data_IF_792739306541
#
_entry.id   IF_792739306541
#
_cell.length_a   1.000
_cell.length_b   1.000
_cell.length_c   1.000
_cell.angle_alpha   90.00
_cell.angle_beta   90.00
_cell.angle_gamma   90.00
#
_symmetry.space_group_name_H-M   'P 1'
#
loop_
_entity.id
_entity.type
_entity.pdbx_description
1 polymer ?
#
# COMPACT_ATOMS: atom_id res chain seq x y z
N UNK A 1 -27.34 0.64 -71.79
CA UNK A 1 -26.44 -0.10 -71.14
C UNK A 1 -25.65 0.73 -70.07
N UNK A 2 -26.13 0.80 -68.92
CA UNK A 2 -25.20 1.56 -68.04
C UNK A 2 -24.41 0.59 -67.18
N UNK A 3 -23.39 0.34 -67.14
CA UNK A 3 -22.30 -0.09 -66.27
C UNK A 3 -22.17 0.81 -65.11
N UNK A 4 -22.50 0.09 -63.83
CA UNK A 4 -22.02 0.84 -62.21
C UNK A 4 -21.08 0.23 -61.45
N UNK A 5 -19.79 1.31 -61.81
CA UNK A 5 -18.73 0.97 -61.13
C UNK A 5 -18.86 0.95 -59.21
N UNK A 6 -19.08 -0.10 -58.83
CA UNK A 6 -19.08 0.07 -57.35
C UNK A 6 -18.12 0.40 -56.36
N UNK A 7 -17.59 1.52 -55.95
CA UNK A 7 -16.08 2.09 -55.39
C UNK A 7 -16.75 1.55 -53.94
N UNK A 8 -16.21 0.55 -53.05
CA UNK A 8 -15.79 0.29 -51.92
C UNK A 8 -14.70 1.03 -51.35
N UNK A 9 -15.33 1.74 -50.12
CA UNK A 9 -14.85 2.40 -48.98
C UNK A 9 -13.81 1.52 -48.07
N UNK A 10 -12.93 0.81 -47.95
CA UNK A 10 -12.13 0.31 -46.68
C UNK A 10 -11.81 1.32 -46.03
N UNK A 11 -12.92 1.36 -44.93
CA UNK A 11 -13.09 2.20 -43.30
C UNK A 11 -12.23 1.31 -42.60
N UNK A 12 -10.54 2.12 -42.65
CA UNK A 12 -9.26 1.34 -42.17
C UNK A 12 -9.46 2.04 -40.32
N UNK A 13 -10.03 0.89 -39.62
CA UNK A 13 -10.14 1.08 -37.83
C UNK A 13 -8.15 1.26 -37.97
N UNK A 14 -8.32 2.77 -37.19
CA UNK A 14 -6.92 2.81 -36.91
C UNK A 14 -6.96 2.38 -35.40
N UNK A 15 -6.66 1.49 -35.10
CA UNK A 15 -6.38 1.11 -33.44
C UNK A 15 -5.73 2.18 -32.84
N UNK A 16 -6.05 2.64 -32.28
CA UNK A 16 -5.15 4.02 -31.06
C UNK A 16 -4.55 2.56 -29.77
N UNK A 17 -3.41 2.66 -30.54
CA UNK A 17 -3.10 1.64 -29.10
C UNK A 17 -2.41 2.43 -27.92
N UNK A 18 -3.25 1.56 -26.99
CA UNK A 18 -3.28 1.63 -25.63
C UNK A 18 -1.73 2.03 -25.23
N UNK A 19 -1.39 3.17 -24.54
CA UNK A 19 -0.36 3.97 -23.97
C UNK A 19 0.35 2.36 -23.07
N UNK A 20 1.36 2.29 -23.29
CA UNK A 20 1.76 0.62 -23.06
C UNK A 20 1.96 1.35 -21.28
N UNK A 21 1.64 0.77 -20.07
CA UNK A 21 2.25 0.80 -18.50
C UNK A 21 3.52 1.09 -18.74
N UNK A 22 3.89 2.19 -17.77
CA UNK A 22 5.24 2.85 -17.30
C UNK A 22 6.26 1.30 -16.86
N UNK A 23 7.24 1.36 -16.96
CA UNK A 23 7.91 0.19 -16.35
C UNK A 23 7.53 -0.12 -14.54
N UNK A 24 7.01 -1.47 -14.29
CA UNK A 24 6.77 -1.59 -13.11
C UNK A 24 7.91 -1.12 -12.48
N UNK A 25 7.77 -0.31 -11.32
CA UNK A 25 8.63 -0.60 -10.16
C UNK A 25 8.97 -1.76 -9.32
N UNK A 26 10.30 -2.06 -9.52
CA UNK A 26 11.16 -3.15 -9.10
C UNK A 26 12.09 -2.51 -7.76
N UNK A 27 12.29 -2.34 -7.14
CA UNK A 27 13.53 -1.97 -6.17
C UNK A 27 13.62 -2.26 -4.99
N UNK A 28 14.53 -3.26 -5.61
CA UNK A 28 15.55 -4.24 -4.18
C UNK A 28 15.86 -3.61 -2.84
N UNK A 29 16.08 -2.22 -2.84
CA UNK A 29 16.49 -1.83 -1.37
C UNK A 29 15.28 -1.13 -1.31
N UNK A 30 14.25 -0.59 -1.51
CA UNK A 30 12.93 0.14 -1.03
C UNK A 30 12.29 -0.88 0.21
N UNK A 31 11.31 -0.56 0.82
CA UNK A 31 10.48 -1.37 1.93
C UNK A 31 9.09 -2.01 0.65
N UNK A 32 9.14 -0.95 0.16
CA UNK A 32 8.18 -1.61 -1.12
C UNK A 32 8.83 -1.83 -2.67
N UNK A 33 9.05 -3.10 -2.49
CA UNK A 33 10.01 -3.57 -3.73
C UNK A 33 9.27 -3.41 -4.95
N UNK A 34 8.06 -3.93 -5.02
CA UNK A 34 7.43 -4.23 -5.73
C UNK A 34 5.67 -3.59 -5.91
N UNK A 35 5.01 -2.86 -7.06
CA UNK A 35 3.75 -2.35 -6.78
C UNK A 35 3.15 -2.75 -8.41
N UNK A 36 2.09 -3.35 -7.88
CA UNK A 36 1.07 -3.84 -8.93
C UNK A 36 -0.11 -2.57 -8.46
N UNK A 37 -1.32 -3.18 -9.47
CA UNK A 37 -2.77 -3.14 -9.75
C UNK A 37 -3.79 -3.42 -8.59
N UNK A 38 -3.17 -4.52 -8.14
CA UNK A 38 -3.70 -5.23 -7.56
C UNK A 38 -3.02 -6.41 -6.34
N UNK A 39 -2.02 -5.94 -6.46
CA UNK A 39 -0.95 -6.28 -5.18
C UNK A 39 0.44 -5.42 -4.86
N UNK A 40 0.88 -6.19 -3.96
CA UNK A 40 1.94 -5.16 -3.76
C UNK A 40 3.07 -6.35 -2.84
N UNK A 41 4.59 -5.91 -3.16
CA UNK A 41 5.63 -6.76 -2.76
C UNK A 41 6.52 -5.98 -1.36
N UNK A 42 6.62 -6.49 -0.11
CA UNK A 42 6.64 -6.17 0.88
C UNK A 42 8.05 -6.58 0.80
N UNK A 43 9.34 -6.00 1.70
CA UNK A 43 10.21 -6.33 2.10
C UNK A 43 10.66 -5.51 3.37
N UNK A 44 11.39 -6.04 4.44
CA UNK A 44 12.34 -5.52 5.80
C UNK A 44 13.03 -6.34 6.46
N UNK A 45 13.70 -5.71 7.31
CA UNK A 45 14.55 -6.75 8.18
C UNK A 45 13.72 -6.26 9.62
N UNK A 46 14.04 -7.59 10.36
CA UNK A 46 13.48 -6.94 12.33
C UNK A 46 15.03 -7.52 12.79
N UNK A 47 15.07 -7.02 14.02
CA UNK A 47 16.40 -7.41 14.83
C UNK A 47 16.69 -9.02 15.34
N UNK A 48 15.65 -9.64 15.47
CA UNK A 48 15.36 -10.87 16.41
C UNK A 48 14.86 -11.57 14.92
N UNK A 49 14.78 -12.89 15.03
CA UNK A 49 14.56 -13.72 14.18
C UNK A 49 11.84 -14.01 14.33
N UNK A 50 11.26 -13.58 13.64
CA UNK A 50 10.20 -13.55 13.78
C UNK A 50 8.88 -14.06 12.75
N UNK A 51 8.36 -14.30 13.09
CA UNK A 51 7.11 -14.75 12.13
C UNK A 51 6.86 -13.57 11.13
N UNK A 52 7.09 -13.47 9.89
CA UNK A 52 6.37 -12.81 8.72
C UNK A 52 4.87 -11.94 8.89
N UNK A 53 4.40 -11.13 9.52
CA UNK A 53 2.99 -10.58 9.51
C UNK A 53 3.29 -9.53 9.30
N UNK A 54 2.43 -8.70 9.08
CA UNK A 54 1.70 -7.54 8.88
C UNK A 54 -0.02 -7.40 9.41
N UNK A 55 0.31 -6.29 10.30
CA UNK A 55 -1.16 -5.64 9.67
C UNK A 55 -1.66 -4.71 8.47
N UNK A 56 -2.47 -4.57 7.72
CA UNK A 56 -3.17 -3.88 6.20
C UNK A 56 -4.35 -3.02 7.05
N UNK A 57 -4.46 -2.23 6.83
CA UNK A 57 -5.63 -1.31 6.40
C UNK A 57 -5.23 -0.53 5.30
N UNK A 58 -7.10 -0.53 4.17
CA UNK A 58 -7.36 0.54 3.13
C UNK A 58 -8.28 1.70 3.89
N UNK A 59 -7.24 2.69 3.07
CA UNK A 59 -7.88 4.40 3.52
C UNK A 59 -6.46 5.08 3.78
N UNK A 60 -6.57 6.17 3.53
CA UNK A 60 -6.16 7.04 3.29
C UNK A 60 -5.94 8.02 4.53
N UNK A 61 -6.39 7.96 5.46
CA UNK A 61 -6.10 8.66 6.90
C UNK A 61 -4.78 8.03 7.71
N UNK A 62 -3.83 8.10 8.10
CA UNK A 62 -2.53 7.82 9.24
C UNK A 62 -3.13 7.71 10.09
N UNK A 63 -2.49 6.94 11.14
CA UNK A 63 -3.09 6.74 12.62
C UNK A 63 -2.75 8.09 13.04
N UNK A 64 -4.31 8.88 13.53
CA UNK A 64 -4.53 10.17 14.05
C UNK A 64 -3.40 10.08 15.41
N UNK A 65 -3.21 11.44 15.74
CA UNK A 65 -2.77 11.67 17.21
C UNK A 65 -3.38 11.70 17.47
N UNK A 66 -3.78 10.99 18.77
CA UNK A 66 -5.18 10.30 19.74
C UNK A 66 -5.36 11.77 20.59
N UNK A 67 -7.08 12.03 19.98
CA UNK A 67 -8.02 13.01 20.47
C UNK A 67 -7.53 12.99 22.24
N UNK A 68 -9.02 14.02 22.67
CA UNK A 68 -9.00 13.69 23.53
C UNK A 68 -9.41 12.68 23.98
N UNK A 69 -9.05 11.91 25.71
CA UNK A 69 -8.83 10.82 26.26
C UNK A 69 -10.76 9.68 25.70
N UNK A 70 -11.72 10.16 25.53
CA UNK A 70 -13.32 9.84 24.94
C UNK A 70 -13.22 9.48 23.51
N UNK A 71 -11.97 9.47 22.61
CA UNK A 71 -11.75 9.06 21.08
C UNK A 71 -10.74 7.54 21.41
N UNK A 72 -11.38 6.68 20.58
CA UNK A 72 -10.63 5.21 20.42
C UNK A 72 -9.68 5.45 19.67
N UNK A 73 -8.43 4.74 20.67
CA UNK A 73 -6.88 4.88 20.40
C UNK A 73 -6.14 4.14 18.77
N UNK A 74 -6.99 3.22 19.27
CA UNK A 74 -6.80 1.89 18.20
C UNK A 74 -7.22 2.14 16.99
N UNK A 75 -6.55 2.50 15.81
CA UNK A 75 -7.13 2.13 14.66
C UNK A 75 -7.10 0.89 13.95
N UNK A 76 -6.56 -0.14 14.19
CA UNK A 76 -5.75 -1.29 14.39
C UNK A 76 -6.58 -2.64 14.65
N UNK A 77 -8.01 -2.29 15.34
CA UNK A 77 -8.87 -3.32 15.82
C UNK A 77 -10.31 -2.95 14.94
N UNK A 78 -10.27 -1.53 14.19
CA UNK A 78 -11.51 -2.14 13.24
C UNK A 78 -11.62 -3.09 11.99
N UNK A 79 -12.90 -3.18 11.49
CA UNK A 79 -13.25 -4.10 10.74
C UNK A 79 -12.69 -4.20 8.94
N UNK A 80 -11.80 -2.65 8.92
CA UNK A 80 -11.20 -2.67 7.81
C UNK A 80 -9.50 -3.24 7.77
N UNK A 81 -9.30 -3.17 9.10
CA UNK A 81 -8.03 -4.26 9.43
C UNK A 81 -7.90 -5.42 9.18
N UNK A 82 -6.81 -6.08 8.48
CA UNK A 82 -6.79 -7.55 8.43
C UNK A 82 -5.04 -7.83 8.70
N UNK A 83 -4.98 -9.06 9.11
CA UNK A 83 -3.50 -9.60 9.56
C UNK A 83 -3.37 -10.07 8.07
N UNK A 84 -2.36 -9.91 7.99
CA UNK A 84 -1.56 -10.70 6.62
C UNK A 84 -0.27 -11.68 6.86
N UNK A 85 -0.25 -12.94 6.64
CA UNK A 85 1.04 -13.66 6.85
C UNK A 85 1.84 -13.87 5.86
N UNK A 86 2.90 -13.96 6.28
CA UNK A 86 3.61 -14.41 5.01
C UNK A 86 4.42 -16.31 4.96
N UNK A 87 4.97 -16.65 4.37
CA UNK A 87 5.67 -18.20 4.56
C UNK A 87 5.78 -18.69 5.97
N UNK A 88 5.04 -19.19 6.21
CA UNK A 88 6.00 -19.92 7.68
C UNK A 88 6.90 -20.33 7.92
N UNK A 89 6.94 -19.92 9.57
CA UNK A 89 8.88 -20.59 10.02
C UNK A 89 9.36 -18.55 10.54
N UNK A 90 10.19 -18.56 10.93
CA UNK A 90 10.80 -17.24 11.58
C UNK A 90 12.06 -16.87 10.77
N UNK A 91 12.53 -15.95 10.62
CA UNK A 91 13.40 -14.79 9.95
C UNK A 91 13.54 -13.74 10.49
N UNK A 92 14.46 -13.15 9.79
CA UNK A 92 15.17 -11.38 10.31
C UNK A 92 14.93 -10.90 8.95
N UNK A 93 15.06 -11.32 7.90
CA UNK A 93 14.43 -10.80 6.41
C UNK A 93 13.09 -11.55 6.16
N UNK A 94 12.59 -10.46 5.66
CA UNK A 94 11.24 -10.90 5.41
C UNK A 94 10.72 -10.39 4.18
N UNK A 95 10.12 -11.37 3.12
CA UNK A 95 9.47 -10.91 1.97
C UNK A 95 7.92 -10.86 1.59
N UNK A 96 7.30 -10.48 1.85
CA UNK A 96 5.60 -10.67 1.48
C UNK A 96 4.76 -9.82 0.39
N UNK A 97 4.51 -11.00 -0.23
CA UNK A 97 3.31 -10.91 -1.44
C UNK A 97 1.80 -10.48 -0.66
N UNK A 98 1.32 -9.30 -0.79
CA UNK A 98 0.17 -9.03 -0.94
C UNK A 98 -0.95 -8.54 -2.31
N UNK A 99 -1.91 -9.88 -2.04
CA UNK A 99 -2.76 -9.57 -3.11
C UNK A 99 -4.33 -8.89 -3.04
N UNK A 100 -4.98 -9.06 -3.79
CA UNK A 100 -6.62 -8.93 -3.81
C UNK A 100 -6.39 -7.46 -3.06
N UNK A 101 -5.67 -6.48 -3.77
CA UNK A 101 -5.69 -5.06 -3.28
C UNK A 101 -6.70 -4.14 -4.51
N UNK A 102 -7.61 -3.37 -4.41
CA UNK A 102 -8.15 -2.07 -4.95
C UNK A 102 -6.99 -1.44 -6.19
N UNK A 103 -7.50 -1.05 -7.33
CA UNK A 103 -6.59 -0.51 -8.11
C UNK A 103 -6.66 1.16 -7.59
N UNK A 104 -5.54 1.77 -7.30
CA UNK A 104 -5.30 3.35 -7.19
C UNK A 104 -5.84 3.45 -5.64
N UNK A 105 -5.64 2.62 -4.86
CA UNK A 105 -6.15 2.53 -3.18
C UNK A 105 -4.78 2.57 -2.54
N UNK A 106 -5.15 3.50 -1.80
CA UNK A 106 -4.00 3.51 -0.83
C UNK A 106 -4.18 3.02 0.34
N UNK A 107 -3.50 2.09 1.03
CA UNK A 107 -3.14 1.09 1.84
C UNK A 107 -2.03 1.54 3.18
N UNK A 108 -2.14 0.84 4.28
CA UNK A 108 -1.52 1.50 5.47
C UNK A 108 -1.06 0.39 5.92
N UNK A 109 0.27 0.00 6.65
CA UNK A 109 0.17 -1.16 7.33
C UNK A 109 1.45 -1.26 8.34
N UNK A 110 1.46 -1.99 9.61
CA UNK A 110 2.42 -2.06 10.08
C UNK A 110 3.03 -3.21 10.44
N UNK A 111 4.26 -3.45 10.72
CA UNK A 111 4.91 -4.77 10.73
C UNK A 111 5.02 -5.14 12.31
N UNK A 112 5.00 -6.77 12.22
CA UNK A 112 5.03 -7.14 13.28
C UNK A 112 6.50 -7.57 13.76
N UNK A 113 7.03 -6.61 14.68
CA UNK A 113 8.40 -7.10 15.87
C UNK A 113 8.37 -6.84 16.81
N UNK A 114 8.37 -8.85 17.21
CA UNK A 114 8.15 -8.83 19.04
C UNK A 114 9.10 -8.20 19.53
N UNK A 115 9.90 -7.38 19.20
CA UNK A 115 11.05 -6.60 20.11
C UNK A 115 11.35 -5.43 19.78
N UNK A 116 9.89 -4.73 19.18
CA UNK A 116 9.23 -3.26 19.37
C UNK A 116 8.50 -2.91 21.09
N UNK A 117 9.45 -2.66 21.76
CA UNK A 117 8.70 -2.00 22.49
C UNK A 117 8.64 -0.20 22.68
N UNK A 118 7.32 -0.02 22.24
CA UNK A 118 7.31 1.70 22.49
C UNK A 118 7.52 2.25 23.76
N UNK A 119 8.51 3.53 23.53
CA UNK A 119 8.13 4.29 25.07
C UNK A 119 6.68 4.70 25.51
N UNK A 120 6.33 5.40 26.58
CA UNK A 120 5.30 5.81 27.39
C UNK A 120 4.50 7.19 26.32
N UNK A 121 5.56 7.52 25.67
CA UNK A 121 4.74 9.09 24.49
C UNK A 121 4.41 7.92 23.42
N UNK A 122 5.30 7.51 22.60
CA UNK A 122 4.83 6.93 21.97
C UNK A 122 3.63 6.09 21.66
N UNK A 123 3.32 4.99 23.11
CA UNK A 123 1.63 4.37 23.88
C UNK A 123 0.64 5.73 23.21
N UNK A 124 0.92 6.50 24.14
CA UNK A 124 0.33 7.95 24.08
C UNK A 124 -0.30 8.50 22.56
N UNK A 125 0.68 8.07 21.72
CA UNK A 125 0.27 8.62 20.85
C UNK A 125 -0.21 6.98 19.51
N UNK A 126 -1.01 6.26 20.18
CA UNK A 126 -1.06 4.91 19.68
C UNK A 126 -0.38 3.65 19.23
N UNK A 127 1.40 3.77 19.77
CA UNK A 127 1.76 2.45 19.30
C UNK A 127 1.27 1.76 19.84
N UNK A 128 1.48 0.52 19.85
CA UNK A 128 1.19 -0.98 20.68
C UNK A 128 2.49 -1.78 20.64
N UNK A 129 3.16 -2.13 21.82
CA UNK A 129 4.10 -3.48 21.69
C UNK A 129 4.14 -4.59 21.27
N UNK A 130 4.68 -5.40 20.36
CA UNK A 130 5.11 -5.91 19.21
C UNK A 130 4.46 -5.47 17.91
N UNK A 131 4.75 -4.21 17.59
CA UNK A 131 4.51 -3.00 16.16
C UNK A 131 5.14 -2.57 16.09
N UNK A 132 5.67 -2.46 14.55
CA UNK A 132 6.37 -0.64 14.58
C UNK A 132 5.82 -0.31 14.11
N UNK A 133 6.32 0.73 13.91
CA UNK A 133 5.27 2.07 13.15
C UNK A 133 4.35 2.23 11.79
N UNK A 134 3.21 2.47 12.09
CA UNK A 134 2.94 2.87 10.37
C UNK A 134 3.56 3.08 8.91
N UNK A 135 3.21 2.31 7.96
CA UNK A 135 3.65 2.82 6.73
C UNK A 135 2.54 2.58 6.03
N UNK A 136 2.68 3.58 5.03
CA UNK A 136 1.65 3.91 4.01
C UNK A 136 2.78 3.22 2.12
N UNK A 137 1.57 2.39 1.46
CA UNK A 137 1.33 2.58 -0.21
C UNK A 137 0.18 2.76 -0.77
N UNK A 138 0.53 2.93 -1.95
CA UNK A 138 -0.46 2.83 -3.01
C UNK A 138 -0.60 1.94 -4.17
N UNK A 139 -1.49 1.43 -4.40
CA UNK A 139 -1.58 0.51 -5.85
C UNK A 139 -1.47 1.05 -7.15
N UNK A 140 -1.48 0.69 -8.26
CA UNK A 140 -1.02 1.37 -9.48
C UNK A 140 -2.71 1.70 -9.72
N UNK A 141 -3.03 3.08 -10.62
CA UNK A 141 -4.54 2.97 -10.47
C UNK A 141 -4.97 2.43 -11.96
N UNK A 142 -6.33 2.31 -12.38
CA UNK A 142 -6.57 1.32 -13.45
C UNK A 142 -5.65 1.78 -14.92
N UNK A 143 -5.97 1.07 -15.82
CA UNK A 143 -5.02 1.11 -17.14
C UNK A 143 -5.76 2.25 -17.62
N UNK A 144 -4.64 3.30 -18.16
CA UNK A 144 -5.54 5.00 -18.88
C UNK A 144 -5.92 5.34 -17.66
N UNK A 145 -5.47 5.70 -16.33
CA UNK A 145 -5.86 6.13 -15.48
C UNK A 145 -4.41 6.93 -15.01
N UNK A 146 -4.72 7.78 -14.60
CA UNK A 146 -3.52 8.52 -13.56
C UNK A 146 -3.60 8.64 -12.00
N UNK A 147 -3.15 8.00 -11.37
CA UNK A 147 -3.26 7.20 -9.82
C UNK A 147 -2.91 9.18 -9.02
N UNK A 148 -4.03 9.51 -8.68
CA UNK A 148 -3.57 10.90 -7.43
C UNK A 148 -3.56 10.17 -6.52
N UNK A 149 -2.38 10.52 -5.44
CA UNK A 149 -1.90 10.07 -4.03
C UNK A 149 -2.22 11.55 -3.30
N UNK A 150 -3.06 11.76 -2.32
CA UNK A 150 -3.60 12.80 -1.53
C UNK A 150 -2.66 12.13 -0.43
N UNK A 151 -1.02 12.52 -0.29
CA UNK A 151 -0.49 12.22 1.06
C UNK A 151 -0.48 13.47 2.23
N UNK A 152 -1.87 13.10 3.32
CA UNK A 152 -1.81 14.30 4.18
C UNK A 152 -0.58 13.97 5.07
N UNK A 153 0.02 15.49 5.65
CA UNK A 153 0.99 15.78 5.88
C UNK A 153 0.72 16.04 7.33
N UNK A 154 1.46 15.44 8.43
CA UNK A 154 1.23 15.84 9.84
C UNK A 154 2.75 16.45 10.68
N UNK A 155 2.65 17.59 11.20
CA UNK A 155 3.90 18.77 11.49
C UNK A 155 3.42 18.42 12.83
N UNK A 156 4.91 17.92 13.52
CA UNK A 156 5.21 17.97 14.82
C UNK A 156 5.51 19.52 15.45
N UNK A 157 5.12 20.44 15.90
CA UNK A 157 5.70 22.16 16.29
C UNK A 157 6.01 21.59 17.73
N UNK A 158 7.45 21.73 18.15
CA UNK A 158 7.90 21.68 19.64
C UNK A 158 7.91 23.12 19.74
N UNK A 159 7.52 23.40 20.96
CA UNK A 159 7.92 24.98 21.15
C UNK A 159 9.36 25.09 21.52
N UNK A 160 10.02 25.83 21.69
CA UNK A 160 12.01 25.69 22.26
C UNK A 160 11.63 26.61 23.70
#
# INVERSE_FOLDING_TARGET
MFTRTAFVALMGCIALGASADPPRLDDPTRPVRTLGRDFAVLQWHTARPCPTRIQLREGSVPMRTPGPDSKPRTVWTRANTRDVAGPAGVRTFHVLRIGGLKPGTRYTYRIHDPSADPTGQERRWGAEPGWRREYSFSTLAPAGRMTIIRVPVKVLLMPN
#
